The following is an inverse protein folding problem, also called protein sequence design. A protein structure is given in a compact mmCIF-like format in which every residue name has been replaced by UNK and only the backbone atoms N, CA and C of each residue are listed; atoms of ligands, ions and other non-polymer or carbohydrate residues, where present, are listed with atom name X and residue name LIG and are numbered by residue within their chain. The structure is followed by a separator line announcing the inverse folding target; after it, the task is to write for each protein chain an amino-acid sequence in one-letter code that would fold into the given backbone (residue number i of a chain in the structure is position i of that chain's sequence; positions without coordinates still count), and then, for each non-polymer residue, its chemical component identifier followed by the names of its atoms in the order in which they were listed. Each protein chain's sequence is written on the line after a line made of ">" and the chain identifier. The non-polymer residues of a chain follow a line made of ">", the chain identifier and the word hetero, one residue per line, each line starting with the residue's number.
data_IF_238223230295
#
_entry.id   IF_238223230295
#
_cell.length_a   1.000
_cell.length_b   1.000
_cell.length_c   1.000
_cell.angle_alpha   90.00
_cell.angle_beta   90.00
_cell.angle_gamma   90.00
#
_symmetry.space_group_name_H-M   'P 1'
#
loop_
_entity.id
_entity.type
_entity.pdbx_description
1 polymer ?
#
# COMPACT_ATOMS: atom_id res chain seq x y z
N UNK A 1 9.70 16.88 -8.01
CA UNK A 1 8.62 16.13 -7.87
C UNK A 1 9.02 14.19 -8.30
N UNK A 2 10.04 14.25 -9.08
CA UNK A 2 9.92 12.83 -9.31
C UNK A 2 10.66 11.81 -7.95
N UNK A 3 11.88 12.81 -7.96
CA UNK A 3 12.11 12.34 -6.30
C UNK A 3 11.92 12.57 -5.48
N UNK A 4 10.59 13.34 -5.46
CA UNK A 4 9.40 13.17 -4.22
C UNK A 4 8.67 11.83 -4.00
N UNK A 5 8.53 11.47 -5.19
CA UNK A 5 7.71 10.35 -5.50
C UNK A 5 8.19 8.78 -5.05
N UNK A 6 9.69 9.42 -5.65
CA UNK A 6 10.18 7.95 -5.24
C UNK A 6 10.93 7.55 -3.69
N UNK A 7 11.13 8.77 -2.81
CA UNK A 7 11.06 8.87 -1.53
C UNK A 7 10.06 7.79 -0.96
N UNK A 8 8.80 8.58 -1.28
CA UNK A 8 7.57 8.30 -0.84
C UNK A 8 7.33 6.55 -1.03
N UNK A 9 7.90 6.46 -2.27
CA UNK A 9 7.71 4.83 -2.83
C UNK A 9 8.23 3.89 -1.72
N UNK A 10 9.57 4.58 -1.77
CA UNK A 10 10.87 3.94 -0.64
C UNK A 10 10.29 3.82 1.09
N UNK A 11 9.78 5.28 1.24
CA UNK A 11 9.20 4.81 2.80
C UNK A 11 7.86 3.80 2.69
N UNK A 12 7.13 4.13 1.74
CA UNK A 12 5.76 3.31 1.59
C UNK A 12 6.38 1.74 1.37
N UNK A 13 7.52 1.11 1.01
CA UNK A 13 8.14 -0.13 0.42
C UNK A 13 8.74 -0.39 2.32
N UNK A 14 9.58 0.37 2.96
CA UNK A 14 9.88 0.12 4.40
C UNK A 14 9.03 0.17 5.37
N UNK A 15 7.95 0.57 5.11
CA UNK A 15 6.71 0.61 6.53
C UNK A 15 5.64 -0.91 5.75
N UNK A 16 5.65 -0.77 4.76
CA UNK A 16 5.25 -2.60 4.07
C UNK A 16 5.67 -3.72 4.38
N UNK A 17 6.80 -3.66 4.74
CA UNK A 17 8.05 -4.52 4.80
C UNK A 17 8.14 -4.62 6.03
N UNK A 18 7.97 -4.32 7.07
CA UNK A 18 7.79 -4.08 8.45
C UNK A 18 6.31 -5.32 9.14
N UNK A 19 5.32 -4.51 7.90
CA UNK A 19 3.85 -5.06 8.35
C UNK A 19 3.79 -6.59 7.60
N UNK A 20 4.83 -6.91 6.68
CA UNK A 20 5.12 -7.84 5.82
C UNK A 20 5.40 -9.03 6.97
N UNK A 21 6.63 -8.37 7.40
CA UNK A 21 7.72 -9.31 8.24
C UNK A 21 6.84 -9.77 9.69
N UNK A 22 5.88 -8.93 9.89
CA UNK A 22 5.10 -9.51 10.97
C UNK A 22 4.27 -10.42 10.54
N UNK A 23 3.50 -10.29 9.48
CA UNK A 23 2.40 -11.31 8.89
C UNK A 23 3.26 -12.52 8.70
N UNK A 24 4.28 -13.00 8.26
CA UNK A 24 4.96 -13.85 7.60
C UNK A 24 5.31 -14.78 9.09
N UNK A 25 5.87 -13.87 10.19
CA UNK A 25 6.25 -14.54 11.55
C UNK A 25 4.67 -14.82 12.12
N UNK A 26 3.90 -14.50 12.17
CA UNK A 26 2.15 -15.07 12.41
C UNK A 26 2.01 -16.07 11.69
N UNK A 27 2.08 -16.35 10.56
CA UNK A 27 1.71 -17.46 9.33
C UNK A 27 2.84 -18.47 9.92
N UNK A 28 4.03 -18.44 9.79
CA UNK A 28 4.84 -19.98 10.37
C UNK A 28 5.12 -19.58 11.58
N UNK A 29 4.07 -18.88 12.72
CA UNK A 29 3.93 -19.60 13.86
C UNK A 29 2.93 -20.53 14.35
N UNK A 30 1.66 -20.41 13.48
CA UNK A 30 0.57 -20.81 13.28
C UNK A 30 0.60 -22.58 13.48
N UNK A 31 1.81 -22.94 13.17
CA UNK A 31 1.80 -24.61 13.51
C UNK A 31 1.65 -25.40 12.09
N UNK A 32 1.08 -24.14 10.85
CA UNK A 32 0.72 -25.12 9.57
C UNK A 32 -0.56 -24.74 9.06
N UNK A 33 -1.90 -24.46 10.13
CA UNK A 33 -2.70 -24.10 9.83
C UNK A 33 -2.37 -22.84 9.18
N UNK A 34 -2.67 -22.79 7.85
CA UNK A 34 -3.11 -21.29 6.80
C UNK A 34 -3.95 -20.97 6.66
N UNK A 35 -4.63 -19.94 7.22
CA UNK A 35 -5.83 -19.38 6.57
C UNK A 35 -5.16 -18.32 5.38
N UNK A 36 -6.15 -18.58 3.82
CA UNK A 36 -6.19 -18.53 2.58
C UNK A 36 -5.83 -16.78 2.70
N UNK A 37 -6.78 -16.04 3.65
CA UNK A 37 -6.58 -15.24 2.91
C UNK A 37 -5.28 -14.08 3.78
N UNK A 38 -5.02 -14.36 4.89
CA UNK A 38 -3.72 -13.70 5.45
C UNK A 38 -2.60 -13.68 5.01
N UNK A 39 -2.83 -15.74 3.91
CA UNK A 39 -1.50 -15.90 3.08
C UNK A 39 -1.62 -15.00 2.09
N UNK A 40 -2.59 -14.93 1.17
CA UNK A 40 -2.78 -13.96 0.34
C UNK A 40 -2.57 -12.17 0.46
N UNK A 41 -3.12 -12.17 1.35
CA UNK A 41 -2.47 -10.57 1.79
C UNK A 41 -0.90 -10.65 1.80
N UNK A 42 0.08 -11.16 2.62
CA UNK A 42 1.55 -11.68 2.60
C UNK A 42 1.97 -11.19 1.65
N UNK A 43 1.47 -12.05 0.65
CA UNK A 43 2.09 -12.51 -0.76
C UNK A 43 1.99 -10.90 -1.52
N UNK A 44 0.56 -10.47 -1.50
CA UNK A 44 0.16 -9.41 -1.99
C UNK A 44 1.06 -8.47 -1.69
N UNK A 45 1.11 -8.08 -0.37
CA UNK A 45 2.26 -6.80 0.04
C UNK A 45 3.46 -7.40 -0.14
N UNK A 46 4.15 -8.40 -0.39
CA UNK A 46 5.05 -9.32 -0.92
C UNK A 46 5.56 -8.39 -1.85
N UNK A 47 4.56 -8.29 -3.14
CA UNK A 47 4.57 -7.94 -4.67
C UNK A 47 4.37 -6.27 -4.43
N UNK A 48 3.62 -5.45 -3.52
CA UNK A 48 3.65 -4.76 -3.24
C UNK A 48 4.75 -3.64 -3.25
N UNK A 49 6.01 -4.22 -2.46
CA UNK A 49 7.34 -3.82 -2.06
C UNK A 49 7.86 -3.79 -3.33
N UNK A 50 7.89 -5.06 -3.97
CA UNK A 50 8.70 -5.08 -4.82
C UNK A 50 8.54 -3.96 -5.99
N UNK A 51 7.29 -4.08 -6.38
CA UNK A 51 6.95 -2.67 -7.01
C UNK A 51 6.43 -1.88 -7.23
N UNK A 52 6.96 -1.34 -5.80
CA UNK A 52 7.17 -0.16 -5.11
C UNK A 52 8.70 0.41 -5.17
N UNK A 53 9.70 -0.49 -5.28
CA UNK A 53 11.04 -0.42 -4.68
C UNK A 53 11.32 -0.11 -6.52
N UNK A 54 11.01 -1.29 -7.40
CA UNK A 54 11.28 -1.54 -9.10
C UNK A 54 10.92 -0.14 -9.65
N UNK A 55 9.57 0.43 -9.02
CA UNK A 55 9.02 1.70 -9.69
C UNK A 55 9.77 2.78 -9.16
N UNK A 56 10.25 3.29 -8.32
CA UNK A 56 11.02 4.51 -7.39
C UNK A 56 12.13 4.24 -7.98
N UNK A 57 13.15 3.11 -8.20
CA UNK A 57 14.55 3.22 -8.87
C UNK A 57 14.29 3.77 -10.68
N UNK A 58 13.08 3.24 -11.21
CA UNK A 58 12.76 3.94 -12.52
C UNK A 58 12.63 5.14 -12.96
N UNK A 59 11.20 5.65 -11.41
CA UNK A 59 11.33 7.03 -11.94
C UNK A 59 12.58 8.02 -11.24
N UNK A 60 13.71 7.11 -10.53
CA UNK A 60 14.81 8.26 -10.64
C UNK A 60 15.93 8.34 -11.62
N UNK A 61 15.64 7.23 -12.50
CA UNK A 61 16.11 6.81 -13.41
C UNK A 61 15.30 7.47 -14.86
N UNK A 62 14.54 8.59 -14.77
CA UNK A 62 13.66 9.07 -15.48
C UNK A 62 12.81 7.75 -16.63
N UNK A 63 12.73 6.90 -16.52
CA UNK A 63 11.91 6.16 -17.19
C UNK A 63 10.13 5.91 -17.30
N UNK A 64 9.79 5.08 -17.04
CA UNK A 64 8.37 4.54 -17.71
C UNK A 64 7.87 5.27 -15.17
N UNK A 65 6.62 5.54 -14.81
CA UNK A 65 6.08 5.28 -13.64
C UNK A 65 4.78 4.44 -13.87
N UNK A 66 5.05 3.47 -14.84
CA UNK A 66 3.64 2.49 -14.29
C UNK A 66 3.78 1.74 -13.19
N UNK A 67 4.53 0.96 -12.92
CA UNK A 67 5.18 0.15 -11.96
C UNK A 67 5.12 0.96 -10.50
N UNK A 68 5.52 1.97 -10.65
CA UNK A 68 4.93 2.80 -8.85
C UNK A 68 3.70 2.90 -8.90
N UNK A 69 3.10 3.36 -10.19
CA UNK A 69 1.72 3.71 -9.43
C UNK A 69 0.89 1.92 -9.52
N UNK A 70 1.14 0.96 -10.60
CA UNK A 70 0.81 -0.47 -9.91
C UNK A 70 1.08 -0.90 -8.64
N UNK A 71 2.45 -0.79 -7.77
CA UNK A 71 2.43 -0.94 -6.79
C UNK A 71 1.42 -0.11 -5.47
N UNK A 72 1.23 1.30 -5.86
CA UNK A 72 0.87 2.16 -4.81
C UNK A 72 -0.59 1.85 -4.79
N UNK A 73 -1.26 1.48 -6.35
CA UNK A 73 -2.97 0.79 -6.10
C UNK A 73 -3.09 -0.34 -5.37
N UNK A 74 -1.96 -1.21 -5.41
CA UNK A 74 -1.75 -2.71 -4.83
C UNK A 74 -2.19 -2.55 -3.61
N UNK A 75 -1.20 -1.18 -2.79
CA UNK A 75 -1.05 -0.85 -1.50
C UNK A 75 -2.29 -0.52 -0.79
N UNK A 76 -3.23 0.59 -1.78
CA UNK A 76 -4.44 1.21 -1.40
C UNK A 76 -5.17 -0.04 -1.34
N UNK A 77 -5.86 -1.13 -2.44
CA UNK A 77 -6.51 -2.25 -2.24
C UNK A 77 -6.20 -3.00 -0.96
N UNK A 78 -4.87 -3.46 -0.93
CA UNK A 78 -4.61 -3.75 0.48
C UNK A 78 -5.14 -3.17 2.29
N UNK A 79 -5.07 -1.88 1.93
CA UNK A 79 -5.68 -1.34 3.55
C UNK A 79 -7.12 -0.73 3.11
N UNK A 80 -7.61 -1.20 1.78
CA UNK A 80 -9.25 -1.07 1.47
C UNK A 80 -9.40 -2.55 1.92
N UNK A 81 -9.09 -3.97 2.45
CA UNK A 81 -9.03 -4.76 2.32
C UNK A 81 -8.85 -4.70 4.05
N UNK A 82 -7.89 -4.23 4.77
CA UNK A 82 -7.71 -4.09 6.40
C UNK A 82 -8.79 -3.43 6.92
N UNK A 83 -9.58 -2.15 6.13
CA UNK A 83 -10.60 -1.49 6.48
C UNK A 83 -11.63 -2.50 6.59
N UNK A 84 -12.12 -2.91 5.58
CA UNK A 84 -13.02 -3.84 5.57
C UNK A 84 -13.52 -4.92 6.59
N UNK A 85 -12.25 -5.37 6.88
CA UNK A 85 -11.89 -6.42 8.12
C UNK A 85 -12.80 -6.03 8.99
N UNK A 86 -11.53 -5.03 10.30
CA UNK A 86 -12.09 -4.32 11.37
C UNK A 86 -13.79 -3.23 11.09
N UNK A 87 -14.08 -2.79 10.06
CA UNK A 87 -15.45 -2.55 9.82
C UNK A 87 -16.19 -3.71 9.94
N UNK A 88 -16.14 -4.85 9.58
CA UNK A 88 -16.58 -6.42 9.59
C UNK A 88 -17.07 -6.99 10.79
N UNK A 89 -15.65 -6.56 11.44
CA UNK A 89 -15.70 -7.08 13.04
C UNK A 89 -16.81 -6.90 13.73
N UNK A 90 -17.32 -7.86 14.57
CA UNK A 90 -18.50 -7.90 15.42
C UNK A 90 -17.70 -7.35 16.36
N UNK A 91 -18.39 -6.49 17.58
CA UNK A 91 -17.85 -5.76 18.64
C UNK A 91 -18.87 -6.76 19.78
N UNK A 92 -19.87 -6.95 19.77
CA UNK A 92 -20.66 -7.99 20.23
C UNK A 92 -21.02 -6.42 22.25
N UNK A 93 -20.58 -5.49 21.78
CA UNK A 93 -20.71 -4.39 22.55
C UNK A 93 -19.72 -4.65 23.90
N UNK A 94 -18.47 -4.93 23.66
CA UNK A 94 -16.87 -5.27 23.90
C UNK A 94 -16.37 -3.86 23.86
N UNK A 95 -16.46 -2.45 24.46
CA UNK A 95 -15.72 -1.39 24.73
C UNK A 95 -13.97 -1.63 23.85
N UNK A 96 -13.64 -2.86 24.52
CA UNK A 96 -12.19 -3.16 24.45
C UNK A 96 -12.29 -3.23 22.23
N UNK A 97 -12.57 -4.37 21.91
CA UNK A 97 -13.01 -4.56 20.65
C UNK A 97 -13.70 -3.79 19.82
N UNK A 98 -14.52 -2.38 20.21
CA UNK A 98 -15.13 -1.14 19.53
C UNK A 98 -13.32 -0.29 19.39
N UNK A 99 -12.20 -0.19 20.87
CA UNK A 99 -11.75 0.71 20.43
C UNK A 99 -10.39 0.21 19.38
N UNK A 100 -9.76 -1.45 19.58
CA UNK A 100 -9.13 -1.99 18.70
C UNK A 100 -9.74 -1.90 17.36
N UNK A 101 -10.71 -2.03 16.71
CA UNK A 101 -11.90 -1.94 15.20
C UNK A 101 -11.57 -0.39 15.37
N UNK A 102 -11.87 0.62 15.58
CA UNK A 102 -11.40 1.85 15.90
C UNK A 102 -10.32 1.88 15.40
N UNK A 103 -9.01 2.04 16.22
CA UNK A 103 -7.79 2.04 16.16
C UNK A 103 -7.20 1.73 15.05
N UNK A 104 -7.32 0.07 14.21
CA UNK A 104 -7.05 -0.66 13.06
C UNK A 104 -7.61 0.27 11.80
N UNK A 105 -8.98 0.42 11.96
CA UNK A 105 -9.23 1.65 11.04
C UNK A 105 -8.83 2.86 10.78
N UNK A 106 -8.40 3.48 11.86
CA UNK A 106 -7.22 4.70 11.71
C UNK A 106 -6.36 4.68 11.37
N UNK A 107 -5.21 3.36 11.30
CA UNK A 107 -4.20 3.28 11.31
C UNK A 107 -4.40 2.59 9.53
N UNK A 108 -5.12 1.46 8.72
CA UNK A 108 -5.34 1.70 7.44
C UNK A 108 -5.62 2.85 7.04
N UNK A 109 -6.17 3.86 7.49
CA UNK A 109 -6.30 4.97 6.58
C UNK A 109 -5.64 5.82 6.45
N UNK A 110 -4.23 5.72 7.94
CA UNK A 110 -3.11 6.26 7.60
C UNK A 110 -2.09 5.69 6.80
N UNK A 111 -2.02 4.45 6.72
CA UNK A 111 -1.30 3.75 5.43
C UNK A 111 -1.53 4.13 4.25
N UNK A 112 -3.29 4.24 3.81
CA UNK A 112 -3.26 4.62 2.86
C UNK A 112 -3.38 5.46 2.33
N UNK A 113 -2.79 7.09 3.02
CA UNK A 113 -2.44 7.92 2.85
C UNK A 113 -1.61 8.03 1.73
N UNK A 114 -0.20 7.69 1.87
CA UNK A 114 0.65 7.55 1.07
C UNK A 114 0.77 7.21 -0.12
N UNK A 115 0.42 5.84 -0.60
CA UNK A 115 -0.16 4.94 -1.95
C UNK A 115 -0.85 6.28 -2.74
N UNK A 116 -2.12 6.76 -2.07
CA UNK A 116 -2.83 7.92 -2.64
C UNK A 116 -1.98 8.92 -3.03
N UNK A 117 -1.39 9.63 -2.17
CA UNK A 117 -0.22 10.62 -2.89
C UNK A 117 0.64 10.46 -3.81
N UNK A 118 1.49 8.80 -3.86
CA UNK A 118 2.23 9.05 -4.98
C UNK A 118 1.41 8.63 -6.09
N UNK A 119 0.15 8.27 -6.17
CA UNK A 119 -0.56 7.97 -7.50
C UNK A 119 -0.90 9.43 -8.16
N UNK A 120 -1.47 10.55 -7.24
CA UNK A 120 -1.89 11.68 -7.27
C UNK A 120 -0.66 12.36 -8.08
N UNK A 121 0.71 12.47 -7.56
CA UNK A 121 2.69 12.56 -7.91
C UNK A 121 2.33 12.39 -9.44
N UNK A 122 2.06 11.14 -9.63
CA UNK A 122 2.75 10.38 -10.94
C UNK A 122 1.39 10.31 -12.01
N UNK A 123 0.35 10.83 -11.74
CA UNK A 123 -0.80 11.19 -13.04
C UNK A 123 -0.70 12.31 -13.14
N UNK A 124 -0.77 13.22 -12.19
CA UNK A 124 -0.89 15.25 -12.31
C UNK A 124 -0.04 15.52 -13.47
N UNK A 125 1.72 14.55 -13.72
CA UNK A 125 2.44 14.93 -15.07
C UNK A 125 1.72 14.87 -16.27
N UNK A 126 1.09 13.80 -16.54
CA UNK A 126 0.83 13.10 -17.55
C UNK A 126 -0.30 13.91 -18.24
N UNK A 127 -1.28 14.47 -17.55
CA UNK A 127 -1.66 15.31 -17.91
C UNK A 127 -0.92 16.82 -18.36
N UNK A 128 0.04 17.33 -17.90
CA UNK A 128 0.40 18.59 -18.15
C UNK A 128 1.72 18.26 -19.30
N UNK A 129 2.00 16.83 -19.50
CA UNK A 129 2.64 16.94 -20.74
C UNK A 129 1.79 16.24 -22.10
N UNK A 130 0.94 15.94 -22.02
CA UNK A 130 -0.44 16.00 -22.58
C UNK A 130 -0.91 17.14 -23.53
N UNK A 131 -1.08 18.05 -22.42
CA UNK A 131 -1.41 19.77 -23.15
C UNK A 131 -0.31 20.15 -23.76
N UNK A 132 0.47 19.75 -22.86
CA UNK A 132 1.81 20.45 -23.83
C UNK A 132 2.23 19.88 -25.36
N UNK A 133 2.11 18.80 -25.58
CA UNK A 133 2.03 18.03 -26.65
C UNK A 133 1.49 18.40 -28.17
N UNK A 134 -0.12 18.77 -27.26
CA UNK A 134 -1.09 19.51 -28.16
C UNK A 134 -1.04 21.00 -28.59
N UNK A 135 -0.02 22.23 -27.54
CA UNK A 135 -0.10 23.51 -27.64
C UNK A 135 1.47 23.74 -29.11
N UNK A 136 1.81 22.58 -29.78
CA UNK A 136 2.84 22.52 -30.84
C UNK A 136 1.90 22.37 -31.97
#
# INVERSE_FOLDING_TARGET
>A
MATTAAVLAFVQAGLTTITTLLMWVGLFGSGGDFEALPLILTIAQTIGIVLLIMGGVQVLGGKSRNLLIAGAALELAICVTWLLQFAMAESEGIDLLEDLKAGGIAIAIGFAVMPALIIFMSVSRQTSEYLRSRRR
#
